data_IF_360793196061
#
_entry.id   IF_360793196061
#
_cell.length_a   1.000
_cell.length_b   1.000
_cell.length_c   1.000
_cell.angle_alpha   90.00
_cell.angle_beta   90.00
_cell.angle_gamma   90.00
#
_symmetry.space_group_name_H-M   'P 1'
#
loop_
_entity.id
_entity.type
_entity.pdbx_description
1 polymer ?
#
# COMPACT_ATOMS: atom_id res chain seq x y z
N UNK A 1 11.73 34.06 -85.20
CA UNK A 1 10.69 33.27 -84.57
C UNK A 1 11.86 31.98 -83.56
N UNK A 2 12.93 32.23 -84.01
CA UNK A 2 13.76 31.18 -83.34
C UNK A 2 14.56 31.37 -82.11
N UNK A 3 14.55 32.65 -81.42
CA UNK A 3 15.22 33.20 -80.52
C UNK A 3 13.99 33.19 -79.22
N UNK A 4 12.88 33.39 -79.46
CA UNK A 4 11.77 33.04 -78.46
C UNK A 4 11.36 31.93 -78.57
N UNK A 5 11.88 30.65 -79.05
CA UNK A 5 11.48 29.36 -79.02
C UNK A 5 12.97 28.81 -77.76
N UNK A 6 14.22 29.46 -77.86
CA UNK A 6 15.06 29.43 -77.52
C UNK A 6 14.92 29.96 -75.59
N UNK A 7 14.41 30.83 -75.63
CA UNK A 7 14.07 31.40 -74.20
C UNK A 7 13.04 30.29 -73.53
N UNK A 8 11.87 30.35 -74.17
CA UNK A 8 11.25 29.30 -73.53
C UNK A 8 11.45 27.61 -73.12
N UNK A 9 12.54 27.16 -73.79
CA UNK A 9 13.22 26.44 -73.72
C UNK A 9 14.42 26.21 -72.57
N UNK A 10 15.17 27.77 -72.14
CA UNK A 10 15.74 27.86 -71.02
C UNK A 10 14.93 28.18 -69.38
N UNK A 11 13.85 28.55 -70.09
CA UNK A 11 13.12 28.49 -68.40
C UNK A 11 12.18 27.21 -68.19
N UNK A 12 11.71 26.19 -69.08
CA UNK A 12 11.66 25.07 -68.98
C UNK A 12 12.46 24.36 -68.48
N UNK A 13 13.57 24.40 -68.63
CA UNK A 13 14.57 23.42 -68.22
C UNK A 13 15.40 24.27 -66.52
N UNK A 14 14.89 25.58 -66.46
CA UNK A 14 15.42 26.03 -65.01
C UNK A 14 14.17 25.59 -63.92
N UNK A 15 12.82 25.65 -64.53
CA UNK A 15 11.87 25.31 -63.81
C UNK A 15 11.81 23.42 -63.22
N UNK A 16 12.42 22.84 -64.39
CA UNK A 16 12.77 21.46 -63.80
C UNK A 16 13.55 21.04 -63.08
N UNK A 17 14.34 21.91 -62.83
CA UNK A 17 15.75 21.81 -61.86
C UNK A 17 15.25 22.22 -60.71
N UNK A 18 14.32 23.41 -60.62
CA UNK A 18 13.77 23.85 -59.06
C UNK A 18 13.33 22.52 -58.59
N UNK A 19 12.30 22.29 -59.26
CA UNK A 19 11.51 20.95 -58.78
C UNK A 19 12.08 19.74 -58.74
N UNK A 20 13.28 19.47 -59.62
CA UNK A 20 14.02 18.02 -58.90
C UNK A 20 14.49 18.32 -57.31
N UNK A 21 15.55 19.57 -57.21
CA UNK A 21 16.08 20.32 -55.84
C UNK A 21 15.23 20.19 -54.65
N UNK A 22 13.80 20.66 -54.40
CA UNK A 22 12.72 21.08 -53.92
C UNK A 22 12.35 19.30 -53.55
N UNK A 23 12.48 18.43 -54.38
CA UNK A 23 12.23 17.18 -54.26
C UNK A 23 12.84 16.35 -53.68
N UNK A 24 14.05 16.20 -53.85
CA UNK A 24 15.70 15.25 -53.36
C UNK A 24 15.50 16.24 -51.61
N UNK A 25 15.46 17.39 -51.67
CA UNK A 25 15.12 17.92 -50.03
C UNK A 25 14.24 17.26 -49.27
N UNK A 26 13.03 17.19 -49.58
CA UNK A 26 11.73 16.99 -49.21
C UNK A 26 11.69 15.12 -48.51
N UNK A 27 12.68 14.17 -49.63
CA UNK A 27 13.05 13.07 -49.56
C UNK A 27 13.91 12.85 -48.61
N UNK A 28 14.71 13.46 -48.54
CA UNK A 28 16.08 13.73 -47.43
C UNK A 28 15.29 14.08 -45.87
N UNK A 29 14.42 14.96 -45.90
CA UNK A 29 13.89 15.20 -44.72
C UNK A 29 12.96 13.91 -44.44
N UNK A 30 12.28 13.34 -45.07
CA UNK A 30 11.34 12.66 -44.90
C UNK A 30 12.29 10.95 -44.59
N UNK A 31 13.53 10.68 -44.79
CA UNK A 31 14.07 9.61 -44.44
C UNK A 31 14.98 10.14 -43.11
N UNK A 32 15.38 11.19 -42.78
CA UNK A 32 15.66 11.83 -41.11
C UNK A 32 14.45 11.64 -40.39
N UNK A 33 13.15 11.92 -40.61
CA UNK A 33 12.08 11.32 -39.74
C UNK A 33 11.86 9.92 -39.38
N UNK A 34 11.92 9.10 -40.57
CA UNK A 34 11.90 7.77 -40.37
C UNK A 34 12.83 7.28 -39.42
N UNK A 35 14.28 7.95 -39.31
CA UNK A 35 15.54 6.75 -38.67
C UNK A 35 14.95 7.87 -37.51
N UNK A 36 14.87 9.27 -37.13
CA UNK A 36 14.19 9.63 -35.70
C UNK A 36 13.04 8.55 -34.84
N UNK A 37 12.19 8.63 -35.91
CA UNK A 37 11.23 7.92 -35.36
C UNK A 37 11.71 5.98 -34.82
N UNK A 38 12.78 5.58 -35.44
CA UNK A 38 13.37 4.45 -35.13
C UNK A 38 14.09 4.28 -34.19
N UNK A 39 14.61 5.28 -34.14
CA UNK A 39 16.02 5.47 -33.22
C UNK A 39 14.62 5.37 -31.64
N UNK A 40 13.89 6.44 -31.67
CA UNK A 40 12.65 6.47 -30.57
C UNK A 40 12.25 5.35 -29.92
N UNK A 41 11.85 4.81 -30.91
CA UNK A 41 11.53 3.34 -31.23
C UNK A 41 11.91 2.38 -30.36
N UNK A 42 13.46 2.31 -30.68
CA UNK A 42 14.49 1.27 -30.00
C UNK A 42 14.41 1.72 -28.39
N UNK A 43 15.03 3.20 -28.53
CA UNK A 43 14.94 3.84 -27.28
C UNK A 43 13.99 3.72 -26.10
N UNK A 44 12.56 3.62 -26.72
CA UNK A 44 11.60 3.15 -25.72
C UNK A 44 11.75 1.19 -25.72
N UNK A 45 12.14 0.79 -26.74
CA UNK A 45 12.37 -0.46 -26.29
C UNK A 45 13.62 -0.66 -25.26
N UNK A 46 14.57 -0.29 -25.23
CA UNK A 46 15.60 -0.19 -24.09
C UNK A 46 16.16 0.31 -22.93
N UNK A 47 14.90 1.61 -22.92
CA UNK A 47 14.30 2.06 -21.65
C UNK A 47 13.70 1.09 -20.72
N UNK A 48 13.26 -0.32 -20.91
CA UNK A 48 11.87 -0.70 -20.24
C UNK A 48 13.29 -1.68 -19.88
N UNK A 49 14.46 -2.25 -20.26
CA UNK A 49 15.54 -3.00 -19.79
C UNK A 49 16.81 -2.49 -19.23
N UNK A 50 16.29 -1.31 -18.95
CA UNK A 50 17.70 -0.58 -17.90
C UNK A 50 17.02 -1.35 -16.44
N UNK A 51 17.91 -1.93 -15.71
CA UNK A 51 17.86 -2.28 -14.34
C UNK A 51 17.57 -1.53 -13.43
N UNK A 52 16.42 -0.45 -13.60
CA UNK A 52 16.01 -0.23 -12.32
C UNK A 52 15.60 -1.38 -11.50
N UNK A 53 16.10 -1.45 -10.63
CA UNK A 53 15.59 -2.50 -9.83
C UNK A 53 13.40 -2.03 -9.66
N UNK A 54 12.99 -2.79 -10.11
CA UNK A 54 11.29 -2.73 -10.02
C UNK A 54 11.52 -3.44 -8.76
N UNK A 55 11.14 -2.79 -7.84
CA UNK A 55 10.61 -2.99 -6.62
C UNK A 55 9.21 -3.55 -6.76
N UNK A 56 9.17 -4.29 -7.10
CA UNK A 56 7.76 -5.48 -7.23
C UNK A 56 7.00 -5.62 -5.86
N UNK A 57 5.56 -5.19 -5.64
CA UNK A 57 5.26 -5.60 -4.34
C UNK A 57 4.64 -6.67 -4.01
N UNK A 58 5.49 -7.28 -3.20
CA UNK A 58 5.78 -8.36 -2.57
C UNK A 58 5.22 -8.60 -1.38
N UNK A 59 4.18 -9.26 -0.93
CA UNK A 59 3.08 -9.22 -0.04
C UNK A 59 4.49 -9.96 1.25
N UNK A 60 4.74 -10.95 1.24
CA UNK A 60 5.21 -11.77 1.73
C UNK A 60 6.65 -11.20 2.22
N UNK A 61 7.31 -10.87 1.43
CA UNK A 61 8.49 -9.88 1.43
C UNK A 61 8.19 -8.91 2.97
N UNK A 62 7.71 -8.17 2.64
CA UNK A 62 6.92 -6.95 3.59
C UNK A 62 6.22 -7.52 5.18
N UNK A 63 5.49 -8.98 5.43
CA UNK A 63 5.23 -9.52 6.59
C UNK A 63 6.41 -10.01 7.11
N UNK A 64 7.56 -10.47 6.76
CA UNK A 64 8.73 -10.94 7.41
C UNK A 64 9.43 -10.12 7.39
N UNK A 65 9.67 -8.64 6.90
CA UNK A 65 10.63 -8.02 7.43
C UNK A 65 9.70 -7.10 8.41
N UNK A 66 8.68 -6.92 8.92
CA UNK A 66 7.92 -6.32 9.70
C UNK A 66 7.61 -7.00 11.25
N UNK A 67 7.77 -8.35 10.70
CA UNK A 67 7.59 -9.41 11.51
C UNK A 67 9.01 -9.58 12.53
N UNK A 68 9.98 -9.94 11.19
CA UNK A 68 11.27 -9.67 12.08
C UNK A 68 11.82 -8.86 12.90
N UNK A 69 11.08 -7.58 12.51
CA UNK A 69 11.14 -6.50 13.55
C UNK A 69 11.18 -5.96 14.70
N UNK A 70 9.56 -6.89 15.05
CA UNK A 70 9.12 -7.06 16.05
C UNK A 70 9.53 -7.72 17.37
N UNK A 71 10.62 -9.02 16.42
CA UNK A 71 11.13 -10.18 17.66
C UNK A 71 12.61 -9.54 17.64
N UNK A 72 13.26 -8.78 17.03
CA UNK A 72 14.46 -8.23 17.35
C UNK A 72 14.60 -6.93 17.85
N UNK A 73 13.74 -6.53 18.62
CA UNK A 73 13.67 -5.43 19.24
C UNK A 73 14.98 -5.31 20.93
N UNK A 74 15.43 -6.77 21.04
CA UNK A 74 16.00 -7.02 22.61
C UNK A 74 17.20 -7.17 21.46
N UNK A 75 18.61 -7.38 20.83
CA UNK A 75 19.46 -7.23 20.32
C UNK A 75 20.23 -6.48 19.27
N UNK A 76 20.46 -5.67 19.80
CA UNK A 76 21.33 -4.64 18.95
C UNK A 76 21.26 -3.33 17.75
N UNK A 77 21.90 -2.50 17.65
CA UNK A 77 21.87 -1.40 16.90
C UNK A 77 23.18 -1.81 15.68
N UNK A 78 23.16 -3.25 15.27
CA UNK A 78 23.79 -3.22 14.03
C UNK A 78 23.29 -3.85 12.84
N UNK A 79 23.50 -3.27 12.04
CA UNK A 79 22.96 -2.91 10.16
C UNK A 79 21.83 -2.26 10.25
N UNK A 80 21.86 -0.84 10.80
CA UNK A 80 20.92 0.78 9.58
C UNK A 80 21.60 0.02 8.22
N UNK A 81 20.90 -0.79 7.28
CA UNK A 81 20.26 -1.13 6.36
C UNK A 81 19.10 -0.99 6.76
N UNK A 82 18.40 -0.11 7.38
CA UNK A 82 16.89 0.12 7.05
C UNK A 82 16.57 0.34 5.56
N UNK A 83 15.52 -0.74 4.92
CA UNK A 83 15.33 -0.95 3.62
C UNK A 83 14.98 1.06 3.72
N UNK A 84 15.24 1.19 2.45
CA UNK A 84 15.27 3.04 2.79
C UNK A 84 13.72 3.64 2.26
N UNK A 85 12.69 2.18 2.30
CA UNK A 85 11.51 2.74 1.86
C UNK A 85 10.32 2.85 2.45
N UNK A 86 10.63 2.50 3.22
CA UNK A 86 8.85 1.62 5.03
C UNK A 86 8.97 3.42 5.38
N UNK A 87 8.25 4.52 4.63
CA UNK A 87 7.76 5.59 4.77
C UNK A 87 6.06 5.77 4.84
N UNK A 88 5.72 4.36 4.81
CA UNK A 88 4.35 3.96 4.41
C UNK A 88 3.80 4.26 6.37
N UNK A 89 2.29 4.93 6.37
CA UNK A 89 1.78 5.30 7.07
C UNK A 89 0.59 5.00 6.54
N UNK A 90 -1.01 4.26 7.95
CA UNK A 90 -2.22 4.58 6.85
C UNK A 90 -3.24 6.14 7.60
N UNK A 91 -3.64 6.35 6.96
CA UNK A 91 -4.76 7.45 7.58
C UNK A 91 -5.95 6.61 8.26
N UNK A 92 -5.72 6.47 9.62
CA UNK A 92 -6.73 6.02 10.49
C UNK A 92 -8.00 6.65 10.77
N UNK A 93 -7.82 8.00 10.32
CA UNK A 93 -9.62 8.85 10.17
C UNK A 93 -9.91 8.70 9.15
N UNK A 94 -9.56 8.11 8.10
CA UNK A 94 -9.81 8.35 6.67
C UNK A 94 -11.31 7.25 6.25
N UNK A 95 -12.35 8.07 6.24
CA UNK A 95 -14.05 7.69 6.27
C UNK A 95 -14.20 6.15 5.38
N UNK A 96 -12.91 6.25 4.51
CA UNK A 96 -13.67 4.58 3.69
C UNK A 96 -12.82 3.65 4.72
N UNK A 97 -12.14 3.54 5.84
CA UNK A 97 -12.12 2.32 6.83
C UNK A 97 -13.35 2.69 8.51
N UNK A 98 -14.28 3.71 8.32
CA UNK A 98 -15.09 3.92 9.25
C UNK A 98 -15.83 2.80 9.65
N UNK A 99 -15.77 2.29 8.45
CA UNK A 99 -16.77 0.20 8.55
C UNK A 99 -15.67 -0.57 9.24
N UNK A 100 -15.01 -0.69 9.69
CA UNK A 100 -14.25 -1.12 10.35
C UNK A 100 -14.13 -1.13 11.83
N UNK A 101 -14.66 0.29 12.19
CA UNK A 101 -14.89 0.56 13.72
C UNK A 101 -16.21 0.79 14.14
N UNK A 102 -17.00 0.45 13.50
CA UNK A 102 -18.46 0.71 13.24
C UNK A 102 -19.06 -0.68 13.27
N UNK A 103 -19.09 -1.04 11.80
CA UNK A 103 -19.86 -2.42 11.93
C UNK A 103 -18.60 -3.77 12.52
N UNK A 104 -19.45 -5.02 13.00
CA UNK A 104 -18.97 -6.24 13.25
C UNK A 104 -18.43 -6.95 12.36
N UNK A 105 -19.09 -7.02 10.76
CA UNK A 105 -19.04 -8.00 10.03
C UNK A 105 -17.34 -7.45 9.25
N UNK A 106 -16.93 -6.58 9.86
CA UNK A 106 -15.60 -5.58 9.06
C UNK A 106 -14.94 -5.67 10.05
N UNK A 107 -14.77 -6.78 11.27
CA UNK A 107 -13.32 -6.70 12.22
C UNK A 107 -12.66 -7.65 12.05
N UNK A 108 -11.57 -6.89 12.34
CA UNK A 108 -10.23 -7.77 12.23
C UNK A 108 -9.80 -8.62 13.11
N UNK A 109 -9.88 -9.75 12.93
CA UNK A 109 -9.62 -10.60 13.86
C UNK A 109 -8.29 -11.36 14.09
N UNK A 110 -7.62 -11.48 14.71
CA UNK A 110 -6.00 -11.69 14.72
C UNK A 110 -6.01 -13.52 14.56
N UNK A 111 -7.12 -13.84 15.25
CA UNK A 111 -7.14 -15.54 15.40
C UNK A 111 -7.70 -16.37 13.33
N UNK A 112 -7.89 -15.31 12.93
CA UNK A 112 -8.24 -15.73 11.31
C UNK A 112 -7.14 -15.86 10.71
N UNK A 113 -7.17 -17.16 9.80
CA UNK A 113 -5.73 -16.92 9.15
C UNK A 113 -5.41 -16.46 7.69
N UNK A 114 -6.84 -15.45 7.47
CA UNK A 114 -6.07 -14.33 6.70
C UNK A 114 -5.68 -13.15 6.99
N UNK A 115 -5.58 -13.27 8.18
CA UNK A 115 -4.89 -11.88 8.49
C UNK A 115 -3.70 -12.04 8.40
N UNK A 116 -2.96 -11.14 8.06
CA UNK A 116 -2.13 -10.27 7.74
C UNK A 116 -1.42 -9.35 8.69
N UNK A 117 -0.01 -9.98 9.64
CA UNK A 117 0.33 -8.89 10.34
C UNK A 117 0.99 -8.23 10.00
N UNK A 118 0.23 -6.77 9.39
CA UNK A 118 1.41 -6.03 8.80
C UNK A 118 1.01 -4.45 9.85
N UNK A 119 1.95 -3.31 9.74
CA UNK A 119 2.02 -2.13 10.13
C UNK A 119 0.74 -1.52 10.16
N UNK A 120 -0.20 -0.98 9.25
CA UNK A 120 -1.11 -0.67 8.71
C UNK A 120 -1.90 -1.37 9.67
N UNK A 121 -1.94 -2.34 9.60
CA UNK A 121 -3.32 -3.80 10.00
C UNK A 121 -2.76 -3.41 11.67
N UNK A 122 -1.85 -3.28 12.44
CA UNK A 122 -1.40 -2.76 13.52
C UNK A 122 -2.11 -1.50 14.05
N UNK A 123 -2.17 -0.61 13.23
CA UNK A 123 -2.44 1.06 13.69
C UNK A 123 -4.30 0.88 13.30
N UNK A 124 -4.86 0.22 12.56
CA UNK A 124 -6.10 -0.19 12.83
C UNK A 124 -6.41 -0.70 14.28
N UNK A 125 -6.04 -1.93 14.49
CA UNK A 125 -6.16 -2.45 15.90
C UNK A 125 -6.13 -1.46 16.82
N UNK A 126 -4.79 -0.58 17.04
CA UNK A 126 -4.81 0.31 18.14
C UNK A 126 -5.20 1.59 18.49
N UNK A 127 -6.13 1.93 16.86
CA UNK A 127 -6.97 3.04 16.65
C UNK A 127 -8.47 2.50 17.47
N UNK A 128 -8.84 1.38 16.61
CA UNK A 128 -9.90 0.55 17.39
C UNK A 128 -9.93 0.40 18.97
N UNK A 129 -8.87 0.10 19.55
CA UNK A 129 -8.46 0.06 21.39
C UNK A 129 -8.83 1.22 21.37
N UNK A 130 -7.93 2.65 21.25
CA UNK A 130 -8.32 3.78 21.54
C UNK A 130 -9.85 4.30 21.41
N UNK A 131 -10.30 4.45 20.40
CA UNK A 131 -11.64 4.67 20.94
C UNK A 131 -12.42 3.79 21.90
N UNK A 132 -12.05 2.81 21.81
CA UNK A 132 -13.31 1.79 22.75
C UNK A 132 -12.86 2.49 24.32
N UNK A 133 -11.35 3.18 24.77
CA UNK A 133 -11.17 3.49 25.86
C UNK A 133 -11.90 4.62 26.07
N UNK A 134 -11.80 5.44 24.50
CA UNK A 134 -12.65 7.02 24.62
C UNK A 134 -14.11 6.52 25.25
N UNK A 135 -14.69 5.67 24.54
CA UNK A 135 -15.86 5.31 24.49
C UNK A 135 -16.39 5.26 26.20
N UNK A 136 -15.47 4.20 26.50
CA UNK A 136 -15.33 3.83 27.61
C UNK A 136 -15.72 4.64 29.18
N UNK A 137 -14.39 5.86 28.90
CA UNK A 137 -14.26 6.91 29.68
C UNK A 137 -15.70 8.12 29.60
N UNK A 138 -16.18 8.26 28.06
CA UNK A 138 -17.15 9.32 27.92
C UNK A 138 -18.45 8.76 28.75
N UNK A 139 -18.51 7.34 28.72
CA UNK A 139 -19.85 6.64 29.05
C UNK A 139 -19.45 6.59 30.85
N UNK A 140 -18.67 6.91 31.23
CA UNK A 140 -18.49 7.20 32.80
C UNK A 140 -19.50 8.57 33.56
N UNK A 141 -20.45 9.16 32.63
CA UNK A 141 -21.20 10.23 33.33
C UNK A 141 -22.30 9.57 33.03
N UNK A 142 -22.78 8.38 32.65
CA UNK A 142 -24.11 7.46 32.64
C UNK A 142 -23.45 6.67 33.33
N UNK A 143 -24.40 6.34 34.90
CA UNK A 143 -23.77 5.40 35.70
C UNK A 143 -24.34 3.55 34.71
N UNK A 144 -23.26 3.00 34.64
CA UNK A 144 -23.01 1.91 34.00
C UNK A 144 -24.74 1.28 34.51
N UNK A 145 -25.01 0.49 34.15
CA UNK A 145 -26.12 -0.40 34.39
C UNK A 145 -24.90 -1.80 34.55
N UNK A 146 -24.58 -1.74 35.83
CA UNK A 146 -23.53 -2.86 35.98
C UNK A 146 -24.20 -4.32 35.64
N UNK A 147 -23.91 -4.84 34.78
CA UNK A 147 -24.27 -6.31 35.16
C UNK A 147 -23.85 -6.70 36.18
N UNK A 148 -24.86 -7.26 37.02
CA UNK A 148 -24.14 -7.38 38.20
C UNK A 148 -23.48 -9.15 38.09
N UNK A 149 -22.04 -9.15 38.05
CA UNK A 149 -21.15 -9.93 38.76
C UNK A 149 -21.65 -10.05 40.17
N UNK A 150 -22.52 -10.59 39.77
CA UNK A 150 -23.51 -11.02 41.95
C UNK A 150 -22.50 -12.21 41.65
N UNK A 151 -21.52 -11.77 42.75
CA UNK A 151 -20.84 -13.26 43.03
C UNK A 151 -21.67 -13.57 44.42
N UNK A 152 -23.05 -13.90 44.07
CA UNK A 152 -23.88 -14.43 45.17
C UNK A 152 -22.67 -15.70 45.41
N UNK A 153 -22.19 -16.02 45.92
CA UNK A 153 -21.67 -16.90 47.12
C UNK A 153 -23.06 -16.81 47.94
N UNK A 154 -23.79 -17.43 47.85
CA UNK A 154 -25.04 -17.42 48.71
C UNK A 154 -24.63 -17.58 50.61
N UNK A 155 -24.88 -16.35 51.56
CA UNK A 155 -23.74 -16.83 53.01
C UNK A 155 -24.21 -17.95 53.30
N UNK A 156 -25.60 -18.78 53.06
CA UNK A 156 -26.00 -19.96 53.43
C UNK A 156 -25.22 -21.34 52.61
N UNK A 157 -24.31 -21.06 51.20
CA UNK A 157 -23.18 -22.16 50.58
C UNK A 157 -22.40 -21.69 51.31
N UNK A 158 -21.42 -20.44 51.46
CA UNK A 158 -20.50 -19.83 52.73
C UNK A 158 -20.60 -20.95 53.99
N UNK A 159 -21.56 -21.20 54.48
CA UNK A 159 -21.96 -21.74 56.12
C UNK A 159 -22.31 -23.32 55.96
N UNK A 160 -22.62 -23.81 54.59
CA UNK A 160 -22.72 -24.88 54.41
C UNK A 160 -21.16 -25.49 53.87
N UNK A 161 -20.21 -24.96 53.01
CA UNK A 161 -19.33 -25.58 52.86
C UNK A 161 -18.25 -25.29 54.29
N UNK A 162 -18.40 -24.31 55.07
CA UNK A 162 -17.68 -24.46 56.33
C UNK A 162 -17.87 -25.31 57.03
N UNK A 163 -19.33 -25.70 57.42
CA UNK A 163 -19.99 -26.99 57.94
C UNK A 163 -19.55 -28.62 57.34
N UNK A 164 -19.35 -28.36 56.62
CA UNK A 164 -18.85 -29.88 55.79
C UNK A 164 -17.54 -29.48 55.96
N UNK A 165 -16.53 -28.77 55.85
CA UNK A 165 -15.09 -28.69 56.01
C UNK A 165 -14.67 -28.71 57.80
N UNK A 166 -15.75 -28.48 58.19
CA UNK A 166 -15.31 -29.04 59.80
C UNK A 166 -15.36 -30.34 60.19
N UNK A 167 -16.58 -30.72 59.17
CA UNK A 167 -16.63 -32.32 60.04
C UNK A 167 -16.00 -33.41 59.37
N UNK A 168 -15.21 -33.00 58.00
CA UNK A 168 -14.43 -33.77 57.55
C UNK A 168 -12.71 -33.55 58.28
N UNK A 169 -12.84 -32.83 58.75
CA UNK A 169 -11.43 -32.16 59.94
C UNK A 169 -11.80 -32.89 61.43
N UNK A 170 -12.74 -33.20 61.98
CA UNK A 170 -12.70 -34.35 63.03
C UNK A 170 -13.15 -35.12 63.21
N UNK A 171 -13.27 -35.86 61.26
CA UNK A 171 -13.66 -37.28 61.59
C UNK A 171 -12.51 -37.64 60.72
N UNK A 172 -10.77 -37.32 61.01
CA UNK A 172 -9.57 -37.92 60.86
C UNK A 172 -8.83 -38.29 62.00
#
# INVERSE_FOLDING_TARGET
MMEKKKERMKEKQKLRKETNETKDNEIDSEDEDKQIKQQAELELLLMDEEPSEKQHFNMKKIQEEETKSSKKKNKKKILNEKSASDAFSVDVKDDRFSALYTSHLFNIDPADPKFKRTKGMEEFISEKATRRQQYDTEKVDVPPKKKSKQSIINPELSNLVKSIKSKTKHNK
#
